data_IF_979341538631
#
_entry.id   IF_979341538631
#
_cell.length_a   1.000
_cell.length_b   1.000
_cell.length_c   1.000
_cell.angle_alpha   90.00
_cell.angle_beta   90.00
_cell.angle_gamma   90.00
#
_symmetry.space_group_name_H-M   'P 1'
#
loop_
_entity.id
_entity.type
_entity.pdbx_description
1 polymer ?
#
# COMPACT_ATOMS: atom_id res chain seq x y z
N UNK A 1 30.87 -1.34 2.24
CA UNK A 1 29.65 -0.45 2.59
C UNK A 1 30.56 0.93 2.56
N UNK A 2 30.25 1.54 1.74
CA UNK A 2 30.76 2.99 1.40
C UNK A 2 29.68 3.79 2.50
N UNK A 3 29.88 5.06 3.19
CA UNK A 3 29.10 5.61 3.70
C UNK A 3 29.88 7.38 3.62
N UNK A 4 29.14 8.10 3.06
CA UNK A 4 29.81 9.63 2.17
C UNK A 4 28.86 10.40 3.25
N UNK A 5 29.40 11.40 4.08
CA UNK A 5 28.97 12.56 4.99
C UNK A 5 29.21 13.84 4.28
N UNK A 6 28.27 14.37 3.77
CA UNK A 6 28.28 15.60 3.80
C UNK A 6 27.44 17.00 4.83
N UNK A 7 27.89 18.04 4.56
CA UNK A 7 26.84 18.73 5.43
C UNK A 7 26.07 19.14 4.13
N UNK A 8 24.51 19.59 4.64
CA UNK A 8 23.13 20.13 4.17
C UNK A 8 23.54 21.42 3.63
N UNK A 9 23.51 21.79 2.73
CA UNK A 9 23.64 22.54 1.86
C UNK A 9 22.48 23.87 2.23
N UNK A 10 21.58 23.40 1.87
CA UNK A 10 20.12 24.04 2.01
C UNK A 10 19.48 24.12 2.97
N UNK A 11 18.88 25.15 2.89
CA UNK A 11 17.92 25.07 4.57
C UNK A 11 17.06 24.17 4.96
N UNK A 12 16.92 23.13 5.97
CA UNK A 12 15.61 22.66 6.15
C UNK A 12 14.42 23.08 6.10
N UNK A 13 13.05 22.68 6.10
CA UNK A 13 12.21 22.36 5.81
C UNK A 13 11.24 23.82 6.73
N UNK A 14 11.99 23.66 7.80
CA UNK A 14 11.33 24.67 8.92
C UNK A 14 11.73 25.57 9.02
N UNK A 15 12.91 25.93 8.45
CA UNK A 15 13.55 27.41 7.92
C UNK A 15 13.29 28.13 6.52
N UNK A 16 11.87 27.14 6.58
CA UNK A 16 11.84 27.91 4.98
C UNK A 16 10.10 28.83 5.52
N UNK A 17 10.14 30.03 4.57
CA UNK A 17 9.15 30.95 4.68
C UNK A 17 7.77 30.48 4.22
N UNK A 18 7.41 29.09 3.82
CA UNK A 18 6.63 28.50 4.00
C UNK A 18 6.64 26.87 3.39
N UNK A 19 5.72 25.36 4.31
CA UNK A 19 5.48 24.67 4.39
C UNK A 19 4.31 24.11 4.06
N UNK A 20 3.88 23.29 3.35
CA UNK A 20 2.93 22.14 3.06
C UNK A 20 3.35 21.01 2.95
N UNK A 21 2.60 20.33 4.22
CA UNK A 21 2.07 19.15 4.80
C UNK A 21 0.98 18.08 4.31
N UNK A 22 0.75 16.86 3.78
CA UNK A 22 -0.52 16.54 3.63
C UNK A 22 -0.05 14.56 3.89
N UNK A 23 -0.87 14.55 4.96
CA UNK A 23 -1.55 13.07 5.27
C UNK A 23 -3.13 12.37 4.81
N UNK A 24 -2.57 11.16 4.22
CA UNK A 24 -3.82 10.63 3.88
C UNK A 24 -4.06 9.62 5.16
N UNK A 25 -5.00 9.76 6.02
CA UNK A 25 -5.70 8.78 6.98
C UNK A 25 -6.16 7.79 6.18
N UNK A 26 -6.35 6.53 7.07
CA UNK A 26 -6.60 5.17 7.01
C UNK A 26 -7.70 4.86 5.89
N UNK A 27 -8.40 5.59 6.31
CA UNK A 27 -10.01 5.29 5.35
C UNK A 27 -9.86 6.04 3.48
N UNK A 28 -8.49 6.78 3.29
CA UNK A 28 -8.18 7.17 2.44
C UNK A 28 -8.12 6.34 1.32
N UNK A 29 -8.83 6.34 -0.17
CA UNK A 29 -8.62 5.21 -0.93
C UNK A 29 -6.89 4.94 -1.42
N UNK A 30 -6.39 5.91 -1.72
CA UNK A 30 -4.91 5.61 -1.64
C UNK A 30 -4.05 4.95 -0.63
N UNK A 31 -4.18 5.06 0.69
CA UNK A 31 -4.03 4.59 2.04
C UNK A 31 -4.41 2.96 1.99
N UNK A 32 -5.90 2.88 1.48
CA UNK A 32 -6.28 1.81 1.47
C UNK A 32 -5.87 0.73 0.63
N UNK A 33 -5.61 0.98 -0.77
CA UNK A 33 -4.26 0.19 -1.60
C UNK A 33 -2.80 -0.07 -0.87
N UNK A 34 -2.37 0.92 -0.57
CA UNK A 34 -0.96 0.78 -0.19
C UNK A 34 -1.31 -0.19 1.37
N UNK A 35 -2.37 -0.19 1.85
CA UNK A 35 -2.27 -0.93 3.35
C UNK A 35 -2.57 -2.62 2.67
N UNK A 36 -3.37 -2.56 1.47
CA UNK A 36 -3.92 -4.24 1.25
C UNK A 36 -2.31 -4.84 0.46
N UNK A 37 -1.68 -4.07 -0.38
CA UNK A 37 -0.58 -4.45 -0.88
C UNK A 37 0.61 -4.72 -0.34
N UNK A 38 0.60 -4.46 0.89
CA UNK A 38 1.23 -4.70 2.03
C UNK A 38 0.93 -5.77 2.74
N UNK A 39 -0.21 -5.78 2.86
CA UNK A 39 -0.45 -7.33 3.85
C UNK A 39 -0.74 -8.43 3.16
N UNK A 40 -0.84 -8.39 1.76
CA UNK A 40 -1.04 -9.14 0.61
C UNK A 40 0.92 -9.92 0.54
N UNK A 41 1.70 -8.46 0.56
CA UNK A 41 3.03 -9.08 0.33
C UNK A 41 3.67 -9.46 1.61
N UNK A 42 2.79 -9.59 2.80
CA UNK A 42 3.29 -10.17 4.15
C UNK A 42 3.16 -11.76 3.84
N UNK A 43 1.25 -11.62 3.79
CA UNK A 43 1.02 -13.15 3.95
C UNK A 43 1.62 -13.98 2.73
N UNK A 44 1.77 -13.57 1.72
CA UNK A 44 2.84 -14.13 0.76
C UNK A 44 4.50 -14.67 1.43
N UNK A 45 5.22 -13.38 1.71
CA UNK A 45 6.05 -13.74 2.48
C UNK A 45 5.92 -15.18 3.88
N UNK A 46 4.80 -15.00 4.71
CA UNK A 46 4.72 -16.01 5.14
C UNK A 46 4.35 -17.60 4.32
N UNK A 47 3.59 -17.51 3.63
CA UNK A 47 3.34 -18.46 2.75
C UNK A 47 4.58 -18.88 2.04
N UNK A 48 5.42 -19.20 1.68
CA UNK A 48 6.70 -18.71 1.09
C UNK A 48 7.42 -19.77 2.00
N UNK A 49 7.83 -18.97 3.46
CA UNK A 49 8.57 -19.46 3.98
C UNK A 49 8.44 -20.56 4.43
N UNK A 50 6.93 -20.45 5.13
CA UNK A 50 6.15 -22.05 5.79
C UNK A 50 6.59 -23.08 4.27
N UNK A 51 6.32 -22.63 2.97
CA UNK A 51 6.00 -23.82 2.46
C UNK A 51 6.98 -24.27 1.91
N UNK A 52 8.05 -23.31 1.49
CA UNK A 52 9.49 -23.76 0.55
C UNK A 52 10.81 -22.72 1.62
N UNK A 53 10.55 -22.66 2.85
CA UNK A 53 11.85 -22.25 3.34
C UNK A 53 12.43 -21.50 3.07
N UNK A 54 11.86 -19.92 1.99
CA UNK A 54 12.53 -19.33 1.35
C UNK A 54 11.26 -18.10 1.14
N UNK A 55 11.74 -16.67 0.94
CA UNK A 55 10.69 -16.08 0.09
C UNK A 55 11.22 -16.06 -1.14
N UNK A 56 9.82 -16.99 -2.10
CA UNK A 56 9.69 -16.32 -3.84
C UNK A 56 9.87 -15.49 -4.23
N UNK A 57 10.48 -15.18 -5.44
CA UNK A 57 9.95 -13.87 -6.22
C UNK A 57 8.61 -13.49 -6.05
N UNK A 58 8.41 -12.33 -5.79
CA UNK A 58 6.95 -11.57 -6.04
C UNK A 58 7.34 -9.75 -6.07
N UNK A 59 6.35 -9.53 -6.54
CA UNK A 59 5.97 -7.68 -6.28
C UNK A 59 4.13 -7.79 -6.92
N UNK A 60 3.82 -7.10 -5.48
CA UNK A 60 2.57 -7.02 -5.55
C UNK A 60 2.13 -5.84 -5.11
N UNK A 61 2.76 -5.08 -5.58
CA UNK A 61 2.47 -3.04 -5.46
C UNK A 61 1.76 -2.59 -6.36
N UNK A 62 0.65 -3.08 -6.93
CA UNK A 62 0.20 -2.90 -7.69
C UNK A 62 -1.47 -2.98 -7.11
N UNK A 63 -2.40 -1.64 -7.03
CA UNK A 63 -4.11 -2.07 -6.56
C UNK A 63 -4.70 -1.40 -7.17
N UNK A 64 -6.14 -1.05 -7.40
CA UNK A 64 -7.26 -0.58 -8.02
C UNK A 64 -8.49 -0.42 -7.10
N UNK A 65 -8.23 0.41 -6.40
CA UNK A 65 -9.91 0.64 -5.38
C UNK A 65 -10.62 1.21 -6.68
N UNK A 66 -11.26 0.58 -6.96
CA UNK A 66 -12.87 1.19 -7.59
C UNK A 66 -13.70 1.23 -7.02
N UNK A 67 -14.09 2.74 -6.84
CA UNK A 67 -15.43 3.10 -5.79
C UNK A 67 -16.68 2.33 -6.72
N UNK A 68 -17.28 2.69 -5.73
CA UNK A 68 -19.23 1.99 -5.28
C UNK A 68 -19.86 3.17 -5.43
N UNK A 69 -20.75 3.28 -5.20
CA UNK A 69 -22.12 4.34 -4.59
C UNK A 69 -22.58 3.64 -3.15
N UNK A 70 -23.06 5.15 -2.41
CA UNK A 70 -23.77 4.90 -1.58
C UNK A 70 -24.92 5.95 -1.64
N UNK A 71 -25.88 5.94 -0.78
CA UNK A 71 -26.64 7.06 -0.10
C UNK A 71 -26.94 6.73 1.39
N UNK A 72 -26.17 7.74 1.93
CA UNK A 72 -25.97 7.78 3.14
C UNK A 72 -27.47 8.76 3.83
N UNK A 73 -27.55 8.09 4.88
CA UNK A 73 -28.56 8.91 5.72
C UNK A 73 -28.46 8.94 7.16
N UNK A 74 -29.04 9.96 7.55
CA UNK A 74 -28.60 10.02 9.41
C UNK A 74 -29.47 8.97 9.86
N UNK A 75 -28.64 7.89 10.85
CA UNK A 75 -29.43 6.57 11.54
C UNK A 75 -28.84 5.69 10.42
N UNK A 76 -28.14 5.58 8.76
CA UNK A 76 -28.29 4.80 8.39
C UNK A 76 -27.35 5.05 6.90
N UNK A 77 -28.53 4.73 5.87
CA UNK A 77 -28.25 4.64 4.56
C UNK A 77 -27.99 3.42 4.11
N UNK A 78 -27.46 3.43 2.66
CA UNK A 78 -27.41 1.79 1.91
C UNK A 78 -26.27 1.88 1.21
N UNK A 79 -24.97 1.05 1.14
CA UNK A 79 -23.99 0.83 -0.32
C UNK A 79 -25.18 0.60 -1.28
N UNK A 80 -25.34 1.11 -2.44
CA UNK A 80 -25.82 0.97 -3.69
C UNK A 80 -25.36 0.37 -4.94
N UNK A 81 -24.06 0.51 -4.30
CA UNK A 81 -23.13 0.08 -5.86
C UNK A 81 -21.65 -0.25 -4.89
N UNK A 82 -21.17 -2.23 -4.73
CA UNK A 82 -20.12 -2.56 -3.65
C UNK A 82 -18.80 -1.88 -4.73
N UNK A 83 -17.67 -1.19 -4.15
CA UNK A 83 -16.44 -1.02 -3.89
C UNK A 83 -15.81 -2.50 -4.80
N UNK A 84 -15.18 -2.20 -5.50
CA UNK A 84 -14.43 -3.51 -6.49
C UNK A 84 -13.27 -3.10 -5.93
N UNK A 85 -12.41 -4.36 -5.46
CA UNK A 85 -10.38 -3.98 -5.23
C UNK A 85 -10.04 -4.70 -6.02
N UNK A 86 -9.02 -4.48 -7.09
CA UNK A 86 -7.72 -5.28 -7.91
C UNK A 86 -6.87 -5.18 -6.87
N UNK A 87 -6.07 -6.30 -6.30
CA UNK A 87 -4.41 -6.68 -6.57
C UNK A 87 -3.96 -7.19 -7.48
N UNK A 88 -3.03 -7.05 -8.15
CA UNK A 88 -2.32 -6.52 -9.21
C UNK A 88 -0.36 -6.60 -9.31
N UNK A 89 0.70 -7.51 -9.39
CA UNK A 89 1.86 -8.30 -9.23
C UNK A 89 1.86 -9.06 -9.96
N UNK A 90 3.42 -9.52 -9.48
CA UNK A 90 3.44 -10.90 -10.08
C UNK A 90 4.09 -11.30 -8.43
N UNK A 91 3.24 -12.88 -8.76
CA UNK A 91 3.85 -13.62 -7.80
C UNK A 91 4.12 -15.30 -8.42
N UNK A 92 4.72 -16.25 -7.89
CA UNK A 92 4.95 -17.47 -8.38
C UNK A 92 3.89 -18.21 -7.42
N UNK A 93 3.43 -19.18 -8.54
CA UNK A 93 2.02 -20.04 -8.74
C UNK A 93 2.46 -21.02 -8.49
N UNK A 94 3.69 -21.63 -8.52
CA UNK A 94 4.03 -22.71 -9.11
C UNK A 94 5.63 -22.96 -8.91
N UNK A 95 6.46 -24.11 -7.98
CA UNK A 95 7.77 -23.89 -7.73
C UNK A 95 8.17 -25.64 -7.77
N UNK A 96 8.93 -26.09 -8.74
CA UNK A 96 8.84 -27.23 -8.78
C UNK A 96 7.99 -27.92 -9.98
N UNK A 97 8.06 -29.04 -10.09
CA UNK A 97 7.21 -29.88 -11.25
C UNK A 97 6.20 -29.64 -10.20
#
# INVERSE_FOLDING_TARGET
>A
MRIDLTPLTEPSGDLLPVEIVERNGAGHPDSICDHLTEALSRELTHRYLDTFGRILHYNVDKALLWDGCSEPAFGGGRITQPMEIFLAGRAISQCGE
#
